data_IF_991797307954
#
_entry.id   IF_991797307954
#
_cell.length_a   1.000
_cell.length_b   1.000
_cell.length_c   1.000
_cell.angle_alpha   90.00
_cell.angle_beta   90.00
_cell.angle_gamma   90.00
#
_symmetry.space_group_name_H-M   'P 1'
#
loop_
_entity.id
_entity.type
_entity.pdbx_description
1 polymer ?
#
# COMPACT_ATOMS: atom_id res chain seq x y z
N UNK A 1 2.98 1.06 -8.17
CA UNK A 1 3.83 0.84 -7.50
C UNK A 1 4.87 2.22 -6.89
N UNK A 2 5.24 2.64 -8.04
CA UNK A 2 6.31 3.65 -7.88
C UNK A 2 6.05 5.35 -7.37
N UNK A 3 4.80 5.10 -7.71
CA UNK A 3 4.00 6.61 -6.96
C UNK A 3 3.91 6.38 -5.02
N UNK A 4 3.27 5.15 -4.69
CA UNK A 4 2.76 4.91 -3.19
C UNK A 4 4.25 4.96 -2.40
N UNK A 5 5.09 3.98 -3.16
CA UNK A 5 6.60 3.87 -2.74
C UNK A 5 7.07 4.95 -1.88
N UNK A 6 7.00 6.62 -2.80
CA UNK A 6 7.45 7.34 -2.68
C UNK A 6 6.99 8.62 -2.00
N UNK A 7 5.68 8.54 -1.63
CA UNK A 7 4.73 9.33 -0.35
C UNK A 7 5.18 8.69 0.86
N UNK A 8 5.13 7.26 0.92
CA UNK A 8 5.46 6.60 1.89
C UNK A 8 7.27 6.39 2.66
N UNK A 9 8.01 6.64 1.80
CA UNK A 9 9.60 6.80 1.97
C UNK A 9 10.13 8.37 2.65
N UNK A 10 9.02 9.08 2.39
CA UNK A 10 9.26 10.41 2.89
C UNK A 10 8.73 10.37 4.79
N UNK A 11 8.05 9.54 5.26
CA UNK A 11 7.51 9.04 5.99
C UNK A 11 8.27 7.81 6.73
N UNK A 12 8.78 6.83 6.43
CA UNK A 12 8.76 5.41 6.86
C UNK A 12 10.35 4.97 6.26
N UNK A 13 11.67 4.64 6.88
CA UNK A 13 12.33 3.86 6.54
C UNK A 13 12.43 3.11 5.20
N UNK A 14 12.93 2.95 4.37
CA UNK A 14 12.84 2.35 3.12
C UNK A 14 12.24 0.98 3.31
N UNK A 15 12.59 -0.15 3.91
CA UNK A 15 12.20 -1.15 4.17
C UNK A 15 10.79 -1.21 4.91
N UNK A 16 10.65 -0.56 5.58
CA UNK A 16 9.38 -0.40 6.61
C UNK A 16 8.21 0.23 5.38
N UNK A 17 8.52 0.98 4.75
CA UNK A 17 7.91 2.18 3.14
C UNK A 17 7.25 0.53 2.47
N UNK A 18 7.96 -0.13 2.30
CA UNK A 18 7.87 -1.28 1.23
C UNK A 18 7.42 -1.61 1.84
N UNK A 19 7.24 -2.38 3.27
CA UNK A 19 6.67 -3.72 3.69
C UNK A 19 5.14 -3.00 4.05
N UNK A 20 4.77 -2.12 4.16
CA UNK A 20 3.31 -1.08 4.25
C UNK A 20 2.67 -1.30 2.71
N UNK A 21 3.48 -0.80 1.86
CA UNK A 21 2.89 -0.57 0.43
C UNK A 21 2.54 -1.93 -0.18
N UNK A 22 3.37 -3.31 0.03
CA UNK A 22 3.26 -4.45 -0.24
C UNK A 22 1.82 -4.94 0.69
N UNK A 23 1.82 -4.63 1.80
CA UNK A 23 0.39 -5.10 2.98
C UNK A 23 -0.61 -3.81 2.51
N UNK A 24 -0.59 -3.08 1.93
CA UNK A 24 -1.76 -1.78 1.05
C UNK A 24 -2.03 -2.59 0.08
N UNK A 25 -1.11 -2.90 -1.10
CA UNK A 25 -1.40 -3.86 -2.40
C UNK A 25 -2.19 -5.20 -1.97
N UNK A 26 -1.98 -5.77 -1.40
CA UNK A 26 -2.34 -7.42 -0.71
C UNK A 26 -4.16 -6.78 -0.14
N UNK A 27 -4.22 -5.90 0.73
CA UNK A 27 -5.66 -5.90 1.04
C UNK A 27 -6.53 -5.53 0.18
N UNK A 28 -5.84 -3.80 -0.43
CA UNK A 28 -6.97 -3.50 -1.65
C UNK A 28 -6.98 -4.70 -2.83
N UNK A 29 -5.99 -4.69 -3.23
CA UNK A 29 -5.80 -4.82 -4.36
C UNK A 29 -6.06 -6.61 -4.41
N UNK A 30 -6.08 -7.24 -3.44
CA UNK A 30 -6.04 -8.98 -3.15
C UNK A 30 -5.38 -9.68 -3.83
N UNK A 31 -4.04 -8.91 -3.70
CA UNK A 31 -3.28 -9.74 -4.39
C UNK A 31 -2.56 -10.94 -2.95
N UNK A 32 -1.62 -12.00 -3.48
CA UNK A 32 -1.60 -13.13 -2.77
C UNK A 32 -0.24 -12.38 -2.82
N UNK A 33 0.94 -12.93 -1.48
CA UNK A 33 2.30 -12.37 -1.31
C UNK A 33 2.82 -12.67 -2.36
N UNK A 34 2.06 -13.74 -3.05
CA UNK A 34 3.59 -14.37 -4.22
C UNK A 34 3.34 -13.52 -6.06
N UNK A 35 2.02 -13.07 -5.54
CA UNK A 35 1.54 -12.40 -6.99
C UNK A 35 2.26 -11.17 -7.38
N UNK A 36 2.62 -10.56 -6.60
CA UNK A 36 3.71 -9.27 -7.03
C UNK A 36 4.93 -9.71 -7.46
N UNK A 37 5.38 -10.91 -7.37
CA UNK A 37 6.95 -10.92 -8.06
C UNK A 37 6.20 -11.30 -9.32
N UNK A 38 4.76 -11.40 -10.21
CA UNK A 38 4.83 -12.41 -11.03
C UNK A 38 4.26 -11.26 -12.23
N UNK A 39 3.64 -10.18 -11.78
CA UNK A 39 3.36 -9.49 -12.57
C UNK A 39 3.58 -7.83 -12.21
N UNK A 40 5.21 -6.83 -12.62
CA UNK A 40 4.89 -5.62 -12.17
C UNK A 40 4.23 -4.75 -13.05
N UNK A 41 3.63 -5.27 -14.11
CA UNK A 41 2.98 -3.98 -15.02
C UNK A 41 1.21 -4.29 -14.93
N UNK A 42 0.77 -5.39 -13.91
CA UNK A 42 -0.75 -5.04 -13.86
C UNK A 42 -1.19 -3.76 -13.52
N UNK A 43 -2.47 -3.50 -14.15
CA UNK A 43 -3.38 -2.35 -14.18
C UNK A 43 -3.91 -2.35 -13.17
N UNK A 44 -3.52 -1.58 -12.19
CA UNK A 44 -4.46 -1.37 -10.95
C UNK A 44 -5.67 -0.44 -11.69
N UNK A 45 -7.13 -1.12 -11.14
CA UNK A 45 -8.02 -0.15 -11.29
C UNK A 45 -8.47 1.07 -10.70
N UNK A 46 -9.16 2.53 -11.32
CA UNK A 46 -8.86 3.37 -11.00
C UNK A 46 -9.08 3.41 -9.47
N UNK A 47 -10.48 2.75 -9.10
CA UNK A 47 -10.97 2.73 -7.50
C UNK A 47 -10.20 2.64 -6.68
N UNK A 48 -9.16 1.47 -7.24
CA UNK A 48 -7.95 0.94 -6.11
C UNK A 48 -6.77 1.69 -6.25
N UNK A 49 -6.71 2.50 -6.63
CA UNK A 49 -5.73 3.52 -6.76
C UNK A 49 -5.67 4.52 -6.03
N UNK A 50 -7.68 4.96 -5.96
CA UNK A 50 -7.91 6.22 -5.13
C UNK A 50 -7.82 5.75 -3.77
N UNK A 51 -8.34 4.79 -3.60
CA UNK A 51 -8.07 3.95 -1.97
C UNK A 51 -6.96 3.42 -1.93
N UNK A 52 -5.53 3.35 -2.16
CA UNK A 52 -4.18 3.08 -2.64
C UNK A 52 -4.08 4.64 -1.85
N UNK A 53 -3.98 5.51 -2.95
CA UNK A 53 -3.36 6.97 -2.48
C UNK A 53 -3.97 7.57 -1.02
N UNK A 54 -4.96 7.56 -0.93
CA UNK A 54 -5.61 7.99 0.39
C UNK A 54 -4.80 7.17 2.15
N UNK A 55 -5.05 5.63 1.51
CA UNK A 55 -4.51 4.72 2.45
C UNK A 55 -3.25 5.59 2.90
N UNK A 56 -2.13 5.32 1.93
CA UNK A 56 -0.61 5.98 1.82
C UNK A 56 -0.84 7.25 2.39
N UNK A 57 -1.81 8.36 2.35
CA UNK A 57 -1.94 9.04 3.32
C UNK A 57 -2.48 9.64 4.79
N UNK A 58 -2.82 8.40 4.93
CA UNK A 58 -3.22 8.70 6.22
C UNK A 58 -2.28 7.49 6.62
N UNK A 59 -1.24 6.61 6.51
CA UNK A 59 -0.27 6.56 6.79
C UNK A 59 1.05 7.27 7.29
N UNK A 60 0.74 8.54 5.88
CA UNK A 60 2.05 9.22 6.02
C UNK A 60 1.75 10.13 7.10
N UNK A 61 0.28 10.71 7.79
CA UNK A 61 -0.21 11.55 8.34
C UNK A 61 -0.38 10.73 10.22
N UNK A 62 0.78 9.47 9.87
CA UNK A 62 1.10 9.02 10.87
C UNK A 62 -0.67 8.41 11.75
N UNK A 63 -1.40 7.81 11.09
CA UNK A 63 -2.34 6.95 11.47
C UNK A 63 -1.78 5.35 11.34
N UNK A 64 -2.16 4.50 12.54
CA UNK A 64 -2.27 3.25 13.14
C UNK A 64 -2.66 2.44 11.13
N UNK A 65 -2.15 1.57 11.08
CA UNK A 65 -2.50 0.62 9.80
C UNK A 65 -3.33 -0.22 10.36
N UNK A 66 -3.60 -0.54 11.50
CA UNK A 66 -5.03 -1.43 11.45
C UNK A 66 -6.17 0.06 11.19
N UNK A 67 -6.05 1.24 11.53
CA UNK A 67 -7.53 1.88 11.08
C UNK A 67 -7.49 1.94 9.44
N UNK A 68 -6.13 1.95 9.25
CA UNK A 68 -6.05 2.19 8.03
C UNK A 68 -6.65 0.99 7.08
N UNK A 69 -6.76 -0.01 7.49
CA UNK A 69 -7.04 -1.26 6.64
C UNK A 69 -7.95 -1.60 7.42
N UNK A 70 -9.22 -1.23 8.55
CA UNK A 70 -10.08 -1.46 9.06
C UNK A 70 -10.00 -2.52 9.55
N UNK A 71 -9.49 -3.60 10.02
CA UNK A 71 -9.22 -5.19 10.28
C UNK A 71 -8.16 -4.50 11.64
N UNK A 72 -8.76 -5.34 12.74
CA UNK A 72 -7.87 -5.88 13.78
C UNK A 72 -7.85 -7.12 13.78
N UNK A 73 -6.95 -7.64 13.36
CA UNK A 73 -6.16 -9.10 14.16
C UNK A 73 -6.49 -9.90 15.35
#
# INVERSE_FOLDING_TARGET
IDKTKKELAKVYPREEGRALAVRLLQHFCGLSSYEHIVEPSGIIPEEKLQLLQSAAGQLAAARPLQYVLGFQE
#
